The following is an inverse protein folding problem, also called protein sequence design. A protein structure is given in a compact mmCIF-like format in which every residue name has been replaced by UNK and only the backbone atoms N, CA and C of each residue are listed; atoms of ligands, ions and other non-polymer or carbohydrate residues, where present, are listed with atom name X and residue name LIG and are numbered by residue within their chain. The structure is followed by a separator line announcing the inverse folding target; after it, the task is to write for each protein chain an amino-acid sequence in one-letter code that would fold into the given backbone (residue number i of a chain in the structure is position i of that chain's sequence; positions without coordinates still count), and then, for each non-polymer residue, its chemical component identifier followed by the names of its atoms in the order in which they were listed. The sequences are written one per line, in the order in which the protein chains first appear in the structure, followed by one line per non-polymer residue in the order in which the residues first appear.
data_IF_167944690451
#
_entry.id   IF_167944690451
#
_cell.length_a   1.000
_cell.length_b   1.000
_cell.length_c   1.000
_cell.angle_alpha   90.00
_cell.angle_beta   90.00
_cell.angle_gamma   90.00
#
_symmetry.space_group_name_H-M   'P 1'
#
loop_
_entity.id
_entity.type
_entity.pdbx_description
1 polymer ?
#
# COMPACT_ATOMS: atom_id res chain seq x y z
N UNK A 1 -12.40 28.07 18.74
CA UNK A 1 -10.99 27.24 18.25
C UNK A 1 -11.64 25.91 17.67
N UNK A 2 -12.14 26.14 16.48
CA UNK A 2 -12.71 24.57 15.63
C UNK A 2 -11.66 23.95 16.01
N UNK A 3 -11.25 22.94 16.37
CA UNK A 3 -10.93 21.65 16.01
C UNK A 3 -10.83 21.03 15.31
N UNK A 4 -10.20 21.71 13.74
CA UNK A 4 -9.99 20.62 12.37
C UNK A 4 -10.15 19.49 12.91
N UNK A 5 -10.75 18.61 12.93
CA UNK A 5 -10.56 16.84 12.92
C UNK A 5 -10.64 17.28 11.62
N UNK A 6 -9.25 16.57 11.10
CA UNK A 6 -8.75 16.28 9.84
C UNK A 6 -9.72 15.07 9.37
N UNK A 7 -10.97 15.03 8.40
CA UNK A 7 -11.45 14.25 8.39
C UNK A 7 -10.82 13.98 7.07
N UNK A 8 -10.09 12.66 7.16
CA UNK A 8 -9.72 11.35 5.99
C UNK A 8 -10.82 11.66 5.45
N UNK A 9 -11.27 11.58 4.08
CA UNK A 9 -11.99 11.76 3.30
C UNK A 9 -11.69 9.77 2.77
N UNK A 10 -13.10 9.29 2.93
CA UNK A 10 -13.29 7.74 2.57
C UNK A 10 -13.28 7.80 1.25
N UNK A 11 -11.65 7.38 0.38
CA UNK A 11 -11.57 7.38 -0.50
C UNK A 11 -11.34 5.91 -1.12
N UNK A 12 -12.77 5.61 -1.03
CA UNK A 12 -12.92 4.11 -1.35
C UNK A 12 -13.12 3.54 -2.79
N UNK A 13 -13.24 4.91 -3.80
CA UNK A 13 -13.44 4.66 -5.12
C UNK A 13 -12.48 5.31 -5.82
N UNK A 14 -11.99 4.98 -7.25
CA UNK A 14 -11.13 5.51 -8.27
C UNK A 14 -11.19 6.89 -8.07
N UNK A 15 -12.79 6.85 -8.81
CA UNK A 15 -13.32 8.26 -9.14
C UNK A 15 -12.84 9.69 -7.79
N UNK A 16 -13.09 8.87 -6.34
CA UNK A 16 -12.77 10.12 -5.33
C UNK A 16 -11.36 10.09 -5.28
N UNK A 17 -10.89 9.03 -5.30
CA UNK A 17 -9.05 9.28 -5.37
C UNK A 17 -8.56 10.04 -6.30
N UNK A 18 -8.81 10.07 -7.62
CA UNK A 18 -8.80 11.07 -8.32
C UNK A 18 -9.12 12.84 -8.57
N UNK A 19 -10.44 12.85 -8.27
CA UNK A 19 -10.97 13.86 -7.47
C UNK A 19 -10.46 14.39 -6.35
N UNK A 20 -9.99 13.75 -5.30
CA UNK A 20 -9.24 13.66 -4.02
C UNK A 20 -7.72 14.83 -5.12
N UNK A 21 -7.39 13.71 -5.49
CA UNK A 21 -5.48 14.50 -6.35
C UNK A 21 -5.56 15.40 -7.15
N UNK A 22 -7.25 16.04 -7.67
CA UNK A 22 -6.61 17.08 -8.47
C UNK A 22 -7.08 18.10 -7.41
N UNK A 23 -7.64 18.05 -6.45
CA UNK A 23 -7.70 19.13 -5.71
C UNK A 23 -6.77 19.33 -5.00
N UNK A 24 -6.26 18.80 -4.70
CA UNK A 24 -4.49 18.58 -4.08
C UNK A 24 -3.49 19.11 -4.81
N UNK A 25 -4.00 18.75 -5.99
CA UNK A 25 -2.37 18.96 -6.93
C UNK A 25 -2.82 20.72 -8.11
N UNK A 26 -4.26 20.77 -7.80
CA UNK A 26 -4.39 22.16 -8.40
C UNK A 26 -5.64 22.99 -7.46
N UNK A 27 -5.40 23.19 -6.19
CA UNK A 27 -6.54 23.82 -5.46
C UNK A 27 -7.24 24.84 -6.17
N UNK A 28 -8.59 24.99 -6.25
CA UNK A 28 -9.34 25.83 -6.85
C UNK A 28 -9.72 25.83 -8.40
N UNK A 29 -9.16 24.74 -9.10
CA UNK A 29 -8.66 25.10 -10.83
C UNK A 29 -9.49 23.93 -11.07
N UNK A 30 -10.29 23.85 -11.96
CA UNK A 30 -10.89 22.72 -12.77
C UNK A 30 -9.70 22.65 -13.89
N UNK A 31 -9.07 21.46 -13.88
CA UNK A 31 -8.47 20.97 -14.84
C UNK A 31 -9.18 19.99 -15.66
N UNK A 32 -8.89 20.49 -16.49
CA UNK A 32 -9.60 19.49 -17.68
C UNK A 32 -8.50 18.45 -18.38
N UNK A 33 -9.73 17.42 -18.97
CA UNK A 33 -8.90 16.09 -19.42
C UNK A 33 -7.71 16.39 -20.11
N UNK A 34 -8.12 17.46 -21.25
CA UNK A 34 -6.70 17.95 -22.08
C UNK A 34 -5.25 18.23 -21.39
N UNK A 35 -5.63 19.41 -20.42
CA UNK A 35 -4.53 19.49 -19.63
C UNK A 35 -3.95 18.94 -18.75
N UNK A 36 -4.54 17.92 -17.90
CA UNK A 36 -4.19 16.48 -17.64
C UNK A 36 -3.51 15.60 -18.51
N UNK A 37 -4.01 15.20 -19.80
CA UNK A 37 -3.47 14.38 -20.82
C UNK A 37 -2.12 14.99 -21.17
N UNK A 38 -2.21 16.06 -21.42
CA UNK A 38 -0.69 16.71 -21.99
C UNK A 38 0.50 16.78 -20.70
N UNK A 39 0.36 16.57 -19.62
CA UNK A 39 0.93 16.84 -18.27
C UNK A 39 1.19 15.37 -18.34
N UNK A 40 0.62 14.35 -18.15
CA UNK A 40 0.63 12.88 -18.87
C UNK A 40 2.17 12.86 -19.47
N UNK A 41 1.55 13.18 -20.49
CA UNK A 41 2.64 12.90 -21.19
C UNK A 41 3.87 13.56 -21.57
N UNK A 42 3.75 15.08 -20.82
CA UNK A 42 5.09 15.65 -20.78
C UNK A 42 6.14 14.51 -19.73
N UNK A 43 5.36 14.45 -18.27
CA UNK A 43 6.26 13.15 -17.92
C UNK A 43 6.74 11.68 -18.37
N UNK A 44 6.81 11.42 -19.49
CA UNK A 44 6.92 10.53 -20.29
C UNK A 44 6.04 9.37 -19.97
N UNK A 45 4.54 9.32 -20.21
CA UNK A 45 3.11 8.66 -19.50
C UNK A 45 2.61 8.87 -20.96
N UNK A 46 1.32 7.98 -21.25
CA UNK A 46 0.20 8.35 -22.37
C UNK A 46 -0.70 8.13 -21.61
N UNK A 47 -2.04 8.84 -21.77
CA UNK A 47 -3.46 9.15 -20.94
C UNK A 47 -4.50 10.05 -22.20
N UNK A 48 -5.54 9.21 -22.60
CA UNK A 48 -6.32 10.43 -23.48
C UNK A 48 -6.86 11.17 -22.28
N UNK A 49 -7.25 12.45 -23.22
CA UNK A 49 -8.16 13.44 -22.39
C UNK A 49 -9.41 12.58 -21.86
N UNK A 50 -10.60 12.02 -22.97
CA UNK A 50 -11.44 11.26 -22.80
C UNK A 50 -11.60 10.30 -21.70
N UNK A 51 -10.65 9.59 -21.45
CA UNK A 51 -10.18 8.41 -20.31
C UNK A 51 -10.02 8.86 -19.32
N UNK A 52 -9.57 10.11 -18.93
CA UNK A 52 -9.58 11.08 -17.83
C UNK A 52 -10.62 11.58 -17.58
N UNK A 53 -11.54 12.18 -18.35
CA UNK A 53 -12.83 12.75 -18.09
C UNK A 53 -13.90 11.43 -17.61
N UNK A 54 -13.58 10.07 -18.79
CA UNK A 54 -14.68 9.18 -18.12
C UNK A 54 -14.63 9.06 -16.62
N UNK A 55 -13.28 8.79 -16.13
CA UNK A 55 -13.13 8.41 -14.80
C UNK A 55 -13.84 9.29 -14.17
N UNK A 56 -13.16 10.72 -13.90
CA UNK A 56 -14.53 11.74 -13.19
C UNK A 56 -15.49 11.73 -13.47
N UNK A 57 -15.98 10.91 -14.89
CA UNK A 57 -17.54 10.82 -14.46
C UNK A 57 -18.12 9.70 -14.24
N UNK A 58 -17.03 8.78 -13.60
CA UNK A 58 -17.57 7.48 -12.79
C UNK A 58 -17.61 6.62 -13.58
N UNK A 59 -17.27 6.48 -14.95
CA UNK A 59 -17.57 5.27 -16.05
C UNK A 59 -16.69 4.49 -16.05
N UNK A 60 -15.55 4.91 -15.60
CA UNK A 60 -14.39 3.94 -15.49
C UNK A 60 -13.98 3.82 -13.84
N UNK A 61 -14.29 2.70 -13.70
CA UNK A 61 -13.88 2.48 -12.25
C UNK A 61 -12.96 1.32 -12.47
N UNK A 62 -12.71 0.46 -13.08
CA UNK A 62 -11.55 -0.56 -12.75
C UNK A 62 -10.66 -0.26 -13.86
N UNK A 63 -9.65 0.54 -14.05
CA UNK A 63 -8.76 0.67 -15.51
C UNK A 63 -7.98 -0.23 -15.42
N UNK A 64 -6.66 -0.52 -16.13
CA UNK A 64 -5.56 -1.58 -16.49
C UNK A 64 -4.33 -0.46 -15.61
N UNK A 65 -3.41 -1.34 -15.36
CA UNK A 65 -2.06 -0.67 -14.31
C UNK A 65 -1.28 0.12 -15.30
N UNK A 66 -1.73 0.00 -16.80
CA UNK A 66 -0.67 1.11 -17.34
C UNK A 66 -1.46 2.70 -17.30
N UNK A 67 -2.57 2.52 -16.83
CA UNK A 67 -3.16 3.83 -16.58
C UNK A 67 -3.13 4.32 -15.19
N UNK A 68 -3.14 3.87 -14.37
CA UNK A 68 -2.80 3.48 -13.16
C UNK A 68 -1.27 4.18 -13.15
N UNK A 69 -0.76 3.55 -14.01
CA UNK A 69 0.59 4.20 -13.79
C UNK A 69 0.59 5.67 -14.30
N UNK A 70 0.19 5.71 -15.69
CA UNK A 70 -0.33 7.22 -16.22
C UNK A 70 -1.01 7.96 -14.97
N UNK A 71 -1.74 7.70 -14.65
CA UNK A 71 -2.31 9.25 -13.39
C UNK A 71 -1.32 9.30 -12.78
N UNK A 72 -0.75 8.05 -12.14
CA UNK A 72 0.38 8.28 -11.01
C UNK A 72 1.53 9.19 -11.46
N UNK A 73 1.80 8.96 -12.12
CA UNK A 73 2.95 9.95 -13.37
C UNK A 73 2.23 11.31 -13.39
N UNK A 74 1.26 11.53 -13.98
CA UNK A 74 0.69 12.89 -13.71
C UNK A 74 0.41 13.68 -12.18
N UNK A 75 0.43 12.82 -11.57
CA UNK A 75 -0.24 13.45 -10.03
C UNK A 75 0.91 13.21 -9.35
N UNK A 76 2.22 12.59 -9.71
CA UNK A 76 3.75 12.83 -8.88
C UNK A 76 3.53 11.65 -8.12
N UNK A 77 2.72 10.53 -7.72
CA UNK A 77 2.25 9.68 -6.82
C UNK A 77 2.57 8.55 -7.29
N UNK A 78 2.69 7.32 -5.93
CA UNK A 78 2.67 5.97 -6.30
C UNK A 78 1.73 5.62 -6.87
N UNK A 79 1.36 4.88 -7.89
CA UNK A 79 0.18 4.46 -8.92
C UNK A 79 -0.69 3.85 -8.08
N UNK A 80 -0.16 2.91 -7.10
CA UNK A 80 -0.96 1.81 -6.19
C UNK A 80 -2.04 2.36 -5.43
N UNK A 81 -1.92 3.96 -4.96
CA UNK A 81 -2.64 4.88 -4.39
C UNK A 81 -3.98 4.59 -4.63
N UNK A 82 -4.09 4.47 -6.03
CA UNK A 82 -5.45 4.06 -7.09
C UNK A 82 -6.19 3.08 -7.68
N UNK A 83 -5.35 1.98 -6.98
CA UNK A 83 -5.85 0.83 -6.63
C UNK A 83 -6.72 0.27 -5.87
N UNK A 84 -7.40 -0.92 -5.39
CA UNK A 84 -9.24 -1.02 -4.50
C UNK A 84 -7.80 -1.35 -3.48
N UNK A 85 -8.14 -0.96 -2.16
CA UNK A 85 -7.48 -1.19 -0.94
C UNK A 85 -7.17 -3.26 -1.30
N UNK A 86 -8.11 -4.02 -1.35
CA UNK A 86 -8.05 -5.28 -1.27
C UNK A 86 -6.76 -5.85 -2.34
N UNK A 87 -6.72 -5.28 -3.11
CA UNK A 87 -5.71 -5.73 -4.41
C UNK A 87 -4.61 -5.45 -3.90
N UNK A 88 -3.88 -4.39 -3.06
CA UNK A 88 -2.68 -3.87 -2.91
C UNK A 88 -2.85 -4.56 -1.21
N UNK A 89 -3.68 -5.27 -0.52
CA UNK A 89 -3.49 -6.18 0.58
C UNK A 89 -2.96 -7.39 -0.14
N UNK A 90 -3.70 -7.99 -1.15
CA UNK A 90 -3.16 -9.32 -1.97
C UNK A 90 -1.91 -8.92 -2.40
N UNK A 91 -1.01 -8.41 -3.18
CA UNK A 91 0.16 -7.54 -3.58
C UNK A 91 0.73 -8.04 -2.25
N UNK A 92 0.67 -7.28 -1.39
CA UNK A 92 1.47 -7.08 0.09
C UNK A 92 1.34 -8.68 0.05
N UNK A 93 0.17 -9.29 0.77
CA UNK A 93 0.46 -10.93 1.06
C UNK A 93 0.76 -11.78 0.51
N UNK A 94 1.18 -11.72 -1.32
CA UNK A 94 1.71 -12.22 -1.88
C UNK A 94 3.45 -12.39 -1.75
N UNK A 95 3.68 -10.87 -1.69
CA UNK A 95 5.26 -10.41 -1.61
C UNK A 95 5.83 -10.95 -0.01
N UNK A 96 4.99 -10.97 0.92
CA UNK A 96 4.94 -11.41 2.65
C UNK A 96 5.50 -13.24 2.08
N UNK A 97 4.39 -13.72 1.44
CA UNK A 97 4.45 -15.04 1.60
C UNK A 97 5.74 -15.88 0.87
N UNK A 98 5.99 -14.68 -0.43
CA UNK A 98 7.36 -14.99 -1.24
C UNK A 98 8.60 -14.98 -0.36
N UNK A 99 8.39 -13.90 0.66
CA UNK A 99 9.55 -13.83 1.33
C UNK A 99 9.73 -14.55 2.19
N UNK A 100 8.52 -14.95 3.16
CA UNK A 100 8.45 -16.65 3.79
C UNK A 100 9.02 -17.92 3.20
N UNK A 101 8.60 -18.13 2.19
CA UNK A 101 9.15 -19.15 1.32
C UNK A 101 10.84 -19.27 0.99
N UNK A 102 11.09 -18.00 0.57
CA UNK A 102 12.52 -17.68 0.26
C UNK A 102 13.49 -18.26 1.61
N UNK A 103 12.75 -18.04 2.78
CA UNK A 103 13.45 -17.93 4.17
C UNK A 103 13.62 -19.54 4.01
N UNK A 104 12.67 -20.10 4.06
CA UNK A 104 12.21 -21.90 4.08
C UNK A 104 12.77 -22.49 2.89
N UNK A 105 13.58 -21.40 1.95
CA UNK A 105 14.61 -22.42 1.46
C UNK A 105 13.57 -23.32 0.40
N UNK A 106 11.84 -22.64 0.41
CA UNK A 106 11.25 -23.58 -0.55
C UNK A 106 11.61 -22.86 -1.99
N UNK A 107 11.75 -21.49 -1.77
CA UNK A 107 12.17 -20.93 -3.18
C UNK A 107 14.26 -20.83 -3.12
N UNK A 108 14.71 -22.18 -3.62
CA UNK A 108 15.81 -22.32 -3.78
C UNK A 108 16.39 -22.39 -5.08
N UNK A 109 16.82 -21.31 -5.21
CA UNK A 109 17.61 -21.64 -6.71
C UNK A 109 17.43 -21.79 -7.95
N UNK A 110 16.05 -20.30 -8.80
CA UNK A 110 16.52 -19.92 -10.13
C UNK A 110 17.07 -19.22 -10.05
N UNK A 111 18.61 -19.68 -10.67
CA UNK A 111 19.86 -19.19 -11.36
C UNK A 111 20.54 -18.33 -10.45
N UNK A 112 21.63 -18.58 -10.06
CA UNK A 112 22.85 -17.45 -9.23
C UNK A 112 23.53 -16.56 -10.56
N UNK A 113 22.82 -16.12 -11.31
CA UNK A 113 23.27 -14.63 -12.06
C UNK A 113 22.23 -14.23 -13.37
N UNK A 114 22.31 -12.68 -12.56
CA UNK A 114 21.46 -12.04 -12.94
C UNK A 114 20.51 -11.56 -13.33
N UNK A 115 20.33 -10.76 -12.23
CA UNK A 115 18.95 -10.13 -11.58
C UNK A 115 19.43 -9.18 -11.18
N UNK A 116 19.70 -7.50 -11.22
CA UNK A 116 20.71 -6.74 -11.39
C UNK A 116 20.23 -5.90 -9.71
N UNK A 117 21.04 -4.89 -9.99
CA UNK A 117 21.23 -3.93 -8.61
C UNK A 117 20.14 -4.03 -7.46
N UNK A 118 18.83 -4.13 -7.42
CA UNK A 118 18.14 -3.52 -6.75
C UNK A 118 17.60 -4.83 -5.74
N UNK A 119 18.38 -5.26 -4.40
CA UNK A 119 17.42 -5.53 -3.40
C UNK A 119 16.45 -4.96 -3.29
N UNK A 120 16.31 -5.41 -1.67
CA UNK A 120 14.94 -4.97 -1.29
C UNK A 120 15.26 -3.44 -1.17
N UNK A 121 13.95 -2.69 -0.99
CA UNK A 121 14.17 -1.63 -0.83
C UNK A 121 14.32 -1.25 0.58
N UNK A 122 15.59 -0.28 0.93
CA UNK A 122 15.47 -0.19 2.52
C UNK A 122 14.81 0.13 3.28
N UNK A 123 13.42 0.87 2.53
CA UNK A 123 12.80 1.29 3.74
C UNK A 123 11.47 -0.09 3.95
N UNK A 124 11.45 -0.62 2.99
CA UNK A 124 10.80 -2.28 3.00
C UNK A 124 11.65 -3.23 3.97
N UNK A 125 12.68 -2.67 3.88
CA UNK A 125 13.30 -3.57 4.78
C UNK A 125 13.33 -3.32 6.71
N UNK A 126 13.38 -1.81 6.61
CA UNK A 126 13.01 -1.43 8.25
C UNK A 126 11.95 -1.65 8.52
N UNK A 127 10.77 -1.57 7.50
CA UNK A 127 9.25 -2.11 8.08
C UNK A 127 9.03 -3.06 8.02
N UNK A 128 9.97 -4.44 7.70
CA UNK A 128 10.15 -5.88 8.24
C UNK A 128 10.41 -5.84 9.44
N UNK A 129 11.33 -5.11 9.85
CA UNK A 129 12.34 -4.68 10.75
C UNK A 129 11.16 -4.29 12.31
N UNK A 130 10.94 -3.61 11.54
CA UNK A 130 9.69 -2.70 12.94
C UNK A 130 8.44 -3.59 13.05
N UNK A 131 7.93 -4.13 12.38
CA UNK A 131 6.90 -5.35 12.28
C UNK A 131 7.64 -6.39 13.49
N UNK A 132 8.79 -6.63 13.13
CA UNK A 132 9.28 -8.05 13.90
C UNK A 132 9.42 -7.86 15.50
N UNK A 133 10.05 -6.50 15.35
CA UNK A 133 10.38 -5.93 17.11
C UNK A 133 8.94 -5.84 17.77
N UNK A 134 7.55 -4.93 17.34
CA UNK A 134 6.75 -5.00 17.65
C UNK A 134 5.98 -6.33 17.88
N UNK A 135 6.54 -7.56 17.62
CA UNK A 135 5.86 -8.98 17.76
C UNK A 135 6.31 -9.49 18.84
N UNK A 136 7.94 -9.12 19.32
CA UNK A 136 8.81 -9.65 20.44
C UNK A 136 8.65 -8.98 21.86
N UNK A 137 8.01 -7.57 21.85
CA UNK A 137 7.50 -7.24 23.01
C UNK A 137 6.15 -7.27 23.54
N UNK A 138 5.20 -8.13 22.30
CA UNK A 138 3.88 -8.72 23.07
C UNK A 138 4.01 -10.22 23.71
N UNK A 139 5.22 -11.18 23.47
CA UNK A 139 5.76 -11.99 23.83
C UNK A 139 5.73 -12.13 25.51
N UNK A 140 6.76 -10.60 25.85
CA UNK A 140 6.84 -10.50 27.66
C UNK A 140 5.88 -10.70 28.18
N UNK A 141 4.66 -9.95 27.82
CA UNK A 141 3.57 -9.49 28.93
C UNK A 141 2.47 -10.32 28.95
N UNK A 142 2.39 -11.84 28.57
CA UNK A 142 1.56 -13.16 28.76
C UNK A 142 2.52 -14.74 29.40
N UNK A 143 3.00 -14.90 30.10
CA UNK A 143 3.68 -15.36 30.86
C UNK A 143 4.17 -15.50 31.91
N UNK A 144 3.13 -15.97 33.18
CA UNK A 144 3.51 -16.07 34.72
C UNK A 144 2.53 -15.96 35.50
N UNK A 145 1.58 -16.41 35.61
CA UNK A 145 1.12 -17.47 36.79
C UNK A 145 0.15 -18.28 37.02
N UNK A 146 0.76 -19.82 36.98
CA UNK A 146 0.37 -20.81 37.01
C UNK A 146 1.36 -21.58 38.28
N UNK A 147 0.58 -21.44 39.29
CA UNK A 147 1.48 -22.84 40.03
C UNK A 147 0.55 -23.05 41.35
N UNK A 148 -0.63 -23.40 41.45
CA UNK A 148 -0.52 -25.21 41.86
C UNK A 148 -0.10 -25.14 43.12
N UNK A 149 -0.80 -25.59 44.40
CA UNK A 149 -0.39 -26.29 45.74
C UNK A 149 -1.75 -26.96 46.07
N UNK A 150 -2.07 -27.96 46.08
CA UNK A 150 -3.42 -28.44 46.77
C UNK A 150 -2.98 -30.13 47.08
N UNK A 151 -3.40 -30.11 48.45
CA UNK A 151 -3.02 -31.53 49.14
C UNK A 151 -1.64 -32.30 48.87
N UNK A 152 -0.89 -32.61 50.57
CA UNK A 152 -2.49 -33.37 51.71
C UNK A 152 -1.58 -32.92 53.37
N UNK A 153 -2.11 -33.92 54.08
CA UNK A 153 -2.32 -33.96 55.35
C UNK A 153 -0.98 -34.67 55.63
N UNK A 154 -0.33 -34.43 57.08
CA UNK A 154 0.01 -35.27 58.32
C UNK A 154 0.70 -35.05 59.73
N UNK A 155 -0.03 -35.12 60.38
CA UNK A 155 0.65 -35.60 61.95
C UNK A 155 0.23 -33.85 62.98
N UNK A 156 -0.70 -34.12 63.59
CA UNK A 156 -0.44 -34.35 65.40
C UNK A 156 -1.41 -33.79 65.96
#
# INVERSE_FOLDING_TARGET
MDNGEEHTPDLTTLRQKVEYMVEKTFPGEKISGRVFADLVKERGGSLSHSYFSNILAGKVTNPSEEILKALGLGFGVDWRFFKDESEVVDDVVAGLQFLAKRRTGEISGLAGRGIDDDGLDPELLQFVLSLLEDNKDNKESKGGKVGKGGSASKDA
#
